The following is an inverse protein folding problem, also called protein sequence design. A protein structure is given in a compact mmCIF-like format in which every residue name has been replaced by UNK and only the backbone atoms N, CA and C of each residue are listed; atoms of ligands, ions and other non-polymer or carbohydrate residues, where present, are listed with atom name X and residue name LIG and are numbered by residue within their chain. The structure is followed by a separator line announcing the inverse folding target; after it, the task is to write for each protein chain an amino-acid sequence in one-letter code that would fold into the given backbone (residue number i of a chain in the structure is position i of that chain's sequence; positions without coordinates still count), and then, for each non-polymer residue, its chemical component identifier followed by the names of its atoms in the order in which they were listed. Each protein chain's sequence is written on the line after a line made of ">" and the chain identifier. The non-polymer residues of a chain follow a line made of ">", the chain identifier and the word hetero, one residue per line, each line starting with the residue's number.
data_IF_653816987292
#
_entry.id   IF_653816987292
#
_cell.length_a   1.000
_cell.length_b   1.000
_cell.length_c   1.000
_cell.angle_alpha   90.00
_cell.angle_beta   90.00
_cell.angle_gamma   90.00
#
_symmetry.space_group_name_H-M   'P 1'
#
loop_
_entity.id
_entity.type
_entity.pdbx_description
1 polymer ?
#
# COMPACT_ATOMS: atom_id res chain seq x y z
N UNK A 1 23.09 12.96 14.30
CA UNK A 1 22.62 13.18 13.34
C UNK A 1 21.01 12.77 13.11
N UNK A 2 20.21 13.26 12.92
CA UNK A 2 18.80 12.60 12.58
C UNK A 2 19.16 12.14 11.53
N UNK A 3 18.86 10.54 11.11
CA UNK A 3 18.82 9.47 10.09
C UNK A 3 17.96 10.07 9.01
N UNK A 4 17.91 10.72 7.87
CA UNK A 4 17.34 10.95 7.19
C UNK A 4 16.16 9.57 6.49
N UNK A 5 16.43 8.31 7.10
CA UNK A 5 15.37 7.70 6.61
C UNK A 5 14.05 7.89 7.52
N UNK A 6 13.41 8.17 6.15
CA UNK A 6 11.64 8.28 6.63
C UNK A 6 11.27 7.11 7.58
N UNK A 7 9.78 6.90 7.89
CA UNK A 7 9.15 5.95 8.87
C UNK A 7 9.50 4.99 8.25
N UNK A 8 10.31 3.84 9.32
CA UNK A 8 10.10 2.21 9.05
C UNK A 8 8.71 1.80 9.68
N UNK A 9 7.87 1.10 8.42
CA UNK A 9 6.57 0.88 8.66
C UNK A 9 6.79 -0.49 9.20
N UNK A 10 6.32 -0.75 10.22
CA UNK A 10 5.64 -2.19 11.04
C UNK A 10 4.46 -2.73 10.81
N UNK A 11 4.36 -4.09 11.27
CA UNK A 11 2.85 -4.52 11.08
C UNK A 11 2.99 -5.93 10.42
N UNK A 12 1.33 -6.78 11.09
CA UNK A 12 2.03 -8.14 10.55
C UNK A 12 1.45 -7.71 8.91
N UNK A 13 0.93 -6.86 8.38
CA UNK A 13 0.55 -6.92 6.53
C UNK A 13 1.84 -6.29 6.07
N UNK A 14 2.80 -5.78 6.59
CA UNK A 14 3.96 -5.06 6.43
C UNK A 14 5.05 -5.97 5.62
N UNK A 15 5.08 -6.03 4.51
CA UNK A 15 6.35 -6.65 4.08
C UNK A 15 7.92 -5.75 3.07
N UNK A 16 8.71 -6.50 3.23
CA UNK A 16 10.03 -6.14 2.05
C UNK A 16 10.68 -5.72 3.70
N UNK A 17 11.81 -5.08 2.95
CA UNK A 17 13.54 -4.21 3.84
C UNK A 17 13.05 -2.96 3.95
N UNK A 18 13.19 -2.20 5.30
CA UNK A 18 13.74 -1.21 5.50
C UNK A 18 13.80 -0.19 4.09
N UNK A 19 13.16 1.09 3.79
CA UNK A 19 13.12 1.65 2.79
C UNK A 19 12.42 1.14 1.47
N UNK A 20 11.96 -0.01 1.23
CA UNK A 20 10.98 -0.57 0.42
C UNK A 20 9.95 -1.66 0.79
N UNK A 21 9.64 -0.83 2.08
CA UNK A 21 8.38 -1.29 2.97
C UNK A 21 6.90 -1.25 2.09
N UNK A 22 5.80 -1.94 1.73
CA UNK A 22 4.61 -2.42 1.52
C UNK A 22 3.89 -3.49 1.90
N UNK A 23 2.63 -2.94 1.69
CA UNK A 23 1.44 -3.80 1.81
C UNK A 23 0.90 -4.78 0.42
N UNK A 24 0.29 -5.90 0.73
CA UNK A 24 -0.17 -6.40 -0.28
C UNK A 24 -1.84 -5.85 -0.71
N UNK A 25 -1.94 -5.74 -2.12
CA UNK A 25 -3.40 -6.29 -2.62
C UNK A 25 -3.76 -7.34 -3.08
N UNK A 26 -3.99 -8.28 -2.64
CA UNK A 26 -4.42 -9.79 -3.00
C UNK A 26 -5.59 -10.07 -3.29
N UNK A 27 -5.72 -10.50 -4.65
CA UNK A 27 -6.91 -11.37 -5.72
C UNK A 27 -7.29 -12.18 -5.44
N UNK A 28 -8.23 -12.94 -5.43
CA UNK A 28 -8.38 -14.58 -4.94
C UNK A 28 -9.88 -14.99 -5.21
N UNK A 29 -10.41 -15.96 -5.50
CA UNK A 29 -11.57 -16.75 -5.42
C UNK A 29 -11.70 -17.65 -4.19
N UNK A 30 -12.77 -17.85 -4.20
CA UNK A 30 -13.14 -18.96 -3.12
C UNK A 30 -13.93 -20.28 -3.97
N UNK A 31 -13.29 -20.98 -3.73
CA UNK A 31 -13.60 -22.00 -5.05
C UNK A 31 -13.22 -23.52 -3.47
N UNK A 32 -14.43 -24.23 -3.92
CA UNK A 32 -14.70 -25.63 -2.47
C UNK A 32 -14.50 -25.45 -1.20
N UNK A 33 -14.79 -24.11 -0.67
CA UNK A 33 -14.41 -23.56 0.61
C UNK A 33 -13.25 -23.01 1.16
N UNK A 34 -12.52 -23.12 0.20
CA UNK A 34 -10.93 -23.01 0.34
C UNK A 34 -10.59 -21.24 -0.86
N UNK A 35 -10.02 -20.40 0.26
CA UNK A 35 -9.64 -18.66 -0.31
C UNK A 35 -8.32 -19.33 -1.59
N UNK A 36 -8.33 -19.25 -2.71
CA UNK A 36 -7.16 -19.11 -3.68
C UNK A 36 -6.73 -17.83 -4.18
N UNK A 37 -5.39 -17.85 -3.51
CA UNK A 37 -4.67 -16.60 -4.51
C UNK A 37 -4.48 -16.70 -5.75
N UNK A 38 -4.71 -16.27 -7.00
CA UNK A 38 -4.41 -15.60 -7.80
C UNK A 38 -3.48 -14.69 -8.48
N UNK A 39 -3.71 -12.93 -7.80
CA UNK A 39 -2.96 -12.20 -7.60
C UNK A 39 -2.59 -11.47 -6.82
N UNK A 40 -1.99 -10.32 -7.11
CA UNK A 40 -1.27 -9.32 -6.22
C UNK A 40 -0.78 -8.11 -6.65
N UNK A 41 -0.79 -6.89 -5.69
CA UNK A 41 -0.55 -5.91 -6.04
C UNK A 41 0.37 -5.72 -4.89
N UNK A 42 1.95 -4.56 -5.07
CA UNK A 42 2.50 -4.10 -3.97
C UNK A 42 1.83 -2.97 -3.91
N UNK A 43 1.37 -2.47 -2.67
CA UNK A 43 1.07 -1.04 -2.19
C UNK A 43 2.15 -0.39 -1.57
N UNK A 44 3.04 0.89 -1.99
CA UNK A 44 4.43 1.17 -1.46
C UNK A 44 4.53 2.12 -0.55
N UNK A 45 4.05 1.92 0.81
CA UNK A 45 4.21 2.62 2.25
C UNK A 45 5.09 3.46 2.02
N UNK A 46 6.70 3.22 1.91
CA UNK A 46 7.44 4.27 1.44
C UNK A 46 7.20 5.11 0.01
N UNK A 47 6.49 4.84 -0.57
CA UNK A 47 6.72 6.18 -2.05
C UNK A 47 5.37 7.05 -0.99
N UNK A 48 4.73 6.81 0.22
CA UNK A 48 4.27 7.78 0.73
C UNK A 48 4.74 9.20 0.66
N UNK A 49 4.15 10.42 0.65
CA UNK A 49 4.54 11.79 1.12
C UNK A 49 4.74 12.11 2.29
N UNK A 50 5.74 12.15 2.92
CA UNK A 50 6.38 12.65 4.39
C UNK A 50 5.80 13.69 4.94
N UNK A 51 4.97 14.65 4.38
CA UNK A 51 4.17 15.51 4.56
C UNK A 51 2.71 14.89 5.01
N UNK A 52 2.17 14.10 4.21
CA UNK A 52 1.06 13.59 4.32
C UNK A 52 1.41 12.69 5.83
N UNK A 53 2.03 11.58 6.18
CA UNK A 53 2.57 11.03 7.27
C UNK A 53 2.78 11.76 8.17
N UNK A 54 3.08 13.32 8.24
CA UNK A 54 3.26 13.90 9.59
C UNK A 54 2.39 14.51 9.78
N UNK A 55 1.32 15.40 9.03
CA UNK A 55 -0.62 15.21 9.10
C UNK A 55 -1.25 13.96 10.17
N UNK A 56 -1.22 12.62 9.56
CA UNK A 56 -1.52 11.71 10.40
C UNK A 56 -0.91 11.83 11.24
N UNK A 57 -0.10 11.51 11.33
CA UNK A 57 1.10 11.18 12.83
C UNK A 57 0.59 12.14 13.89
N UNK A 58 0.46 13.77 13.65
CA UNK A 58 -0.30 14.63 14.48
C UNK A 58 -1.36 14.64 15.15
N UNK A 59 -2.39 13.88 14.46
CA UNK A 59 -3.96 13.67 14.37
C UNK A 59 -4.29 12.50 14.62
N UNK A 60 -4.65 11.86 16.12
CA UNK A 60 -4.91 10.69 15.97
C UNK A 60 -6.57 10.04 15.60
N UNK A 61 -7.26 11.19 15.05
CA UNK A 61 -8.88 11.06 14.45
C UNK A 61 -8.31 11.21 12.74
N UNK A 62 -6.95 11.30 12.29
CA UNK A 62 -6.86 11.12 10.85
C UNK A 62 -6.14 10.00 10.65
N UNK A 63 -6.54 9.61 9.40
CA UNK A 63 -5.48 8.08 8.97
C UNK A 63 -5.46 8.13 7.13
N UNK A 64 -4.24 7.31 6.97
CA UNK A 64 -3.57 7.86 5.50
C UNK A 64 -5.05 6.60 4.90
N UNK A 65 -5.31 6.88 4.07
CA UNK A 65 -5.99 6.35 2.65
C UNK A 65 -5.40 6.10 1.35
N UNK A 66 -5.29 4.92 0.65
CA UNK A 66 -4.79 4.73 -0.33
C UNK A 66 -5.49 4.54 -1.42
N UNK A 67 -6.25 5.21 -2.48
CA UNK A 67 -7.13 5.32 -3.34
C UNK A 67 -6.52 4.32 -4.48
N UNK A 68 -7.14 2.97 -4.86
CA UNK A 68 -6.25 2.21 -5.92
C UNK A 68 -7.40 2.25 -7.21
N UNK A 69 -6.74 2.00 -8.38
CA UNK A 69 -7.76 1.80 -9.23
C UNK A 69 -7.52 0.09 -9.44
N UNK A 70 -8.57 -0.59 -9.66
CA UNK A 70 -8.30 -1.74 -9.39
C UNK A 70 -8.14 -2.83 -10.90
N UNK A 71 -8.50 -2.05 -11.55
CA UNK A 71 -8.21 -3.10 -13.35
C UNK A 71 -7.32 -2.13 -13.64
N UNK A 72 -5.91 -3.04 -14.62
CA UNK A 72 -5.48 -2.45 -15.34
C UNK A 72 -5.66 -2.40 -17.20
N UNK A 73 -4.73 -1.61 -17.81
CA UNK A 73 -4.88 -1.29 -18.80
C UNK A 73 -5.67 -2.25 -19.88
N UNK A 74 -5.79 -3.30 -19.51
CA UNK A 74 -5.47 -4.41 -19.78
C UNK A 74 -6.98 -5.43 -19.77
N UNK A 75 -7.70 -4.84 -18.94
CA UNK A 75 -8.85 -5.37 -17.95
C UNK A 75 -8.68 -6.57 -16.88
N UNK A 76 -7.72 -6.55 -16.32
CA UNK A 76 -7.10 -7.52 -15.65
C UNK A 76 -7.08 -6.75 -13.71
N UNK A 77 -6.82 -7.47 -13.45
CA UNK A 77 -6.99 -7.16 -11.78
C UNK A 77 -5.35 -6.41 -11.64
N UNK A 78 -5.14 -5.60 -10.82
CA UNK A 78 -3.61 -4.86 -11.08
C UNK A 78 -3.13 -5.71 -10.39
N UNK A 79 -1.59 -5.91 -11.04
CA UNK A 79 -0.51 -6.51 -10.01
C UNK A 79 0.76 -5.87 -10.45
N UNK A 80 1.85 -6.70 -9.35
CA UNK A 80 3.44 -5.83 -9.27
C UNK A 80 3.36 -4.68 -8.48
N UNK A 81 4.28 -3.60 -8.41
CA UNK A 81 4.39 -2.32 -7.56
C UNK A 81 3.10 -1.21 -8.57
N UNK A 82 2.14 -1.26 -7.64
CA UNK A 82 1.67 -0.03 -8.42
C UNK A 82 1.84 1.48 -8.16
N UNK A 83 1.58 1.89 -8.96
CA UNK A 83 2.99 3.46 -8.97
C UNK A 83 1.25 4.54 -9.85
N UNK A 84 1.90 5.76 -9.33
CA UNK A 84 0.50 6.86 -9.78
C UNK A 84 0.96 6.60 -11.16
N UNK A 85 -0.34 6.99 -11.60
CA UNK A 85 -1.19 7.76 -11.30
C UNK A 85 -2.34 6.73 -10.49
N UNK A 86 -2.31 5.47 -10.65
CA UNK A 86 -3.32 4.11 -10.41
C UNK A 86 -3.16 4.05 -8.76
N UNK A 87 -2.61 4.57 -8.16
CA UNK A 87 -2.86 4.50 -6.13
C UNK A 87 -2.62 6.33 -6.51
N UNK A 88 -3.02 7.13 -5.19
CA UNK A 88 -3.02 7.88 -4.83
C UNK A 88 -3.29 7.88 -3.56
N UNK A 89 -2.44 8.53 -2.62
CA UNK A 89 -2.35 8.76 -0.92
C UNK A 89 -2.89 9.96 -0.68
N UNK A 90 -3.77 9.69 0.30
CA UNK A 90 -4.36 11.15 1.00
C UNK A 90 -4.50 11.00 2.29
N UNK A 91 -4.43 12.56 3.52
CA UNK A 91 -5.02 11.63 4.77
C UNK A 91 -6.26 11.95 4.94
N UNK A 92 -7.40 11.66 5.68
CA UNK A 92 -8.82 11.96 6.08
C UNK A 92 -9.08 12.03 7.35
#
# INVERSE_FOLDING_TARGET
>A
MPTDDGPDWRGEAVHGRRGERFLYLTWGDVSDGEWGMFRRAKLMVDDIDAALVSVADKDADRVLVARVHLTDNFGCPRCARVRAPAIEWSVE
#
